data_IF_757435899396
#
_entry.id   IF_757435899396
#
_cell.length_a   1.000
_cell.length_b   1.000
_cell.length_c   1.000
_cell.angle_alpha   90.00
_cell.angle_beta   90.00
_cell.angle_gamma   90.00
#
_symmetry.space_group_name_H-M   'P 1'
#
loop_
_entity.id
_entity.type
_entity.pdbx_description
1 polymer ?
#
# COMPACT_ATOMS: atom_id res chain seq x y z
N UNK A 1 -4.15 19.94 13.73
CA UNK A 1 -3.87 20.59 12.85
C UNK A 1 -2.67 19.57 12.26
N UNK A 2 -3.14 19.67 10.81
CA UNK A 2 -2.41 18.70 10.20
C UNK A 2 -1.93 19.34 9.63
N UNK A 3 -0.02 18.39 9.52
CA UNK A 3 1.00 18.93 8.66
C UNK A 3 0.72 18.15 7.27
N UNK A 4 0.39 19.32 6.25
CA UNK A 4 0.43 18.90 4.81
C UNK A 4 2.02 18.61 4.70
N UNK A 5 2.37 17.85 4.20
CA UNK A 5 4.20 17.31 4.27
C UNK A 5 4.04 18.61 3.22
N UNK A 6 4.68 19.50 2.85
CA UNK A 6 5.26 20.19 1.64
C UNK A 6 6.42 19.58 0.78
N UNK A 7 5.66 18.57 -0.15
CA UNK A 7 6.70 18.03 -1.08
C UNK A 7 6.28 18.64 -2.49
N UNK A 8 6.17 19.95 -2.65
CA UNK A 8 5.90 20.14 -4.10
C UNK A 8 6.73 20.16 -4.90
N UNK A 9 8.34 19.35 -4.97
CA UNK A 9 9.14 18.88 -5.57
C UNK A 9 9.14 17.45 -5.92
N UNK A 10 8.08 16.93 -5.34
CA UNK A 10 8.73 15.26 -4.98
C UNK A 10 8.04 14.50 -6.54
N UNK A 11 8.30 13.36 -6.67
CA UNK A 11 7.84 12.30 -7.69
C UNK A 11 6.25 12.31 -7.65
N UNK A 12 5.81 12.35 -6.73
CA UNK A 12 4.26 11.91 -6.17
C UNK A 12 3.62 13.55 -4.90
N UNK A 13 2.57 13.53 -5.24
CA UNK A 13 1.74 14.98 -4.29
C UNK A 13 0.73 14.30 -3.71
N UNK A 14 0.63 14.39 -2.47
CA UNK A 14 -0.73 13.95 -1.55
C UNK A 14 -2.26 14.52 -1.99
N UNK A 15 -3.14 13.44 -1.60
CA UNK A 15 -4.21 13.93 -1.97
C UNK A 15 -5.18 13.12 -0.95
N UNK A 16 -6.28 13.56 -0.61
CA UNK A 16 -6.87 13.41 0.54
C UNK A 16 -7.22 12.07 0.81
N UNK A 17 -6.75 11.44 1.74
CA UNK A 17 -7.25 9.98 2.00
C UNK A 17 -8.06 10.11 3.40
N UNK A 18 -8.36 8.90 3.86
CA UNK A 18 -9.81 8.79 5.15
C UNK A 18 -7.95 8.85 6.50
N UNK A 19 -7.84 9.78 7.24
CA UNK A 19 -6.84 10.08 8.07
C UNK A 19 -7.38 8.52 9.40
N UNK A 20 -5.68 7.88 9.38
CA UNK A 20 -5.61 6.68 10.05
C UNK A 20 -6.35 5.33 9.23
N UNK A 21 -6.27 5.49 8.75
CA UNK A 21 -6.66 4.58 6.93
C UNK A 21 -6.05 4.26 6.12
N UNK A 22 -5.92 5.25 5.63
CA UNK A 22 -4.84 5.23 4.26
C UNK A 22 -4.41 6.70 3.70
N UNK A 23 -3.08 6.72 2.94
CA UNK A 23 -2.41 7.48 2.26
C UNK A 23 -2.24 7.50 0.91
N UNK A 24 -2.96 8.67 0.04
CA UNK A 24 -3.39 8.70 -1.48
C UNK A 24 -2.56 9.62 -1.55
N UNK A 25 -1.57 9.49 -2.70
CA UNK A 25 -0.33 9.81 -3.69
C UNK A 25 -0.74 9.89 -5.25
N UNK A 26 -0.61 10.82 -5.50
CA UNK A 26 -1.09 10.95 -7.51
C UNK A 26 0.44 11.02 -7.70
N UNK A 27 0.39 11.43 -9.03
CA UNK A 27 1.82 11.45 -9.94
C UNK A 27 1.91 13.24 -10.30
N UNK A 28 3.23 13.64 -10.09
CA UNK A 28 3.40 14.87 -9.89
C UNK A 28 4.06 14.96 -11.39
N UNK A 29 3.33 15.51 -12.41
CA UNK A 29 3.71 15.85 -14.25
C UNK A 29 5.11 17.01 -14.04
N UNK A 30 4.68 17.47 -12.65
CA UNK A 30 5.43 18.30 -12.38
C UNK A 30 7.89 18.01 -11.58
N UNK A 31 7.03 16.75 -12.15
CA UNK A 31 8.77 16.39 -11.58
C UNK A 31 9.74 16.37 -12.36
N UNK A 32 10.89 16.43 -12.33
CA UNK A 32 11.89 16.39 -13.32
C UNK A 32 12.11 15.63 -14.44
N UNK A 33 11.83 14.33 -13.83
CA UNK A 33 12.30 13.11 -14.73
C UNK A 33 10.46 12.68 -15.74
N UNK A 34 9.66 13.59 -15.51
CA UNK A 34 8.12 13.35 -15.87
C UNK A 34 8.11 12.41 -17.46
N UNK A 35 9.27 13.60 -18.55
CA UNK A 35 9.55 13.31 -19.71
C UNK A 35 10.00 11.31 -19.85
N UNK A 36 10.94 10.89 -18.90
CA UNK A 36 11.38 9.60 -18.69
C UNK A 36 10.38 8.39 -18.40
N UNK A 37 9.06 9.03 -18.51
CA UNK A 37 7.79 8.20 -17.85
C UNK A 37 7.68 8.32 -16.08
N UNK A 38 8.34 8.81 -15.31
CA UNK A 38 8.52 8.77 -13.74
C UNK A 38 7.52 9.66 -13.46
N UNK A 39 6.94 9.22 -11.75
CA UNK A 39 6.95 7.75 -11.38
C UNK A 39 5.63 6.70 -12.60
N UNK A 40 6.21 5.49 -12.59
CA UNK A 40 5.13 4.66 -13.73
C UNK A 40 4.17 4.51 -12.76
N UNK A 41 3.96 4.81 -11.41
CA UNK A 41 2.62 5.20 -11.15
C UNK A 41 1.45 6.27 -10.94
N UNK A 42 0.25 6.09 -11.47
CA UNK A 42 -0.29 7.23 -11.74
C UNK A 42 -1.49 7.80 -10.11
N UNK A 43 -1.26 6.69 -9.34
CA UNK A 43 -2.18 6.63 -7.97
C UNK A 43 -1.45 5.45 -7.03
N UNK A 44 -0.93 5.86 -5.48
CA UNK A 44 -0.41 5.24 -4.87
C UNK A 44 -1.51 5.07 -3.46
N UNK A 45 -1.88 3.83 -3.24
CA UNK A 45 -2.83 4.46 -1.56
C UNK A 45 -2.38 2.91 -1.09
N UNK A 46 -1.13 3.97 0.38
CA UNK A 46 -0.89 2.67 1.44
C UNK A 46 -2.06 2.57 2.32
N UNK A 47 -2.56 1.72 2.55
CA UNK A 47 -3.99 1.25 3.54
C UNK A 47 -3.02 0.44 4.43
N UNK A 48 -3.66 0.85 6.03
CA UNK A 48 -3.49 0.75 7.25
C UNK A 48 -4.27 -0.53 7.46
N UNK A 49 -4.00 -1.52 7.66
CA UNK A 49 -4.91 -2.26 8.67
C UNK A 49 -4.71 -2.80 10.06
N UNK A 50 -3.44 -2.40 10.83
CA UNK A 50 -3.31 -2.31 11.95
C UNK A 50 -3.38 -3.73 12.66
N UNK A 51 -2.95 -3.73 13.50
CA UNK A 51 -3.13 -5.43 14.41
C UNK A 51 -4.60 -6.31 14.61
N UNK A 52 -4.16 -7.54 14.09
CA UNK A 52 -3.09 -8.32 13.95
C UNK A 52 -2.86 -8.02 12.36
N UNK A 53 -1.56 -8.31 12.77
CA UNK A 53 -0.95 -8.21 11.40
C UNK A 53 -1.42 -9.32 10.12
N UNK A 54 -1.90 -9.90 10.47
CA UNK A 54 -2.98 -11.21 9.57
C UNK A 54 -3.69 -10.47 8.56
N UNK A 55 -4.52 -9.28 9.29
CA UNK A 55 -5.59 -8.60 8.24
C UNK A 55 -4.06 -7.80 6.95
N UNK A 56 -3.62 -7.99 6.37
CA UNK A 56 -2.73 -7.93 5.87
C UNK A 56 -2.54 -8.47 4.57
N UNK A 57 -2.24 -9.36 5.12
CA UNK A 57 -2.19 -10.99 4.06
C UNK A 57 -3.54 -11.16 3.28
N UNK A 58 -4.48 -10.79 4.16
CA UNK A 58 -5.79 -11.41 4.13
C UNK A 58 -6.35 -10.13 2.64
N UNK A 59 -6.02 -9.27 2.90
CA UNK A 59 -6.38 -8.08 1.77
C UNK A 59 -5.97 -8.51 0.39
N UNK A 60 -4.59 -9.12 0.31
CA UNK A 60 -4.38 -10.28 -1.22
C UNK A 60 -5.35 -10.74 -1.63
N UNK A 61 -5.93 -11.79 -1.45
CA UNK A 61 -7.03 -12.16 -1.86
C UNK A 61 -8.59 -11.92 -1.92
N UNK A 62 -8.57 -10.87 -1.65
CA UNK A 62 -9.73 -9.57 -1.46
C UNK A 62 -9.54 -8.83 -2.36
N UNK A 63 -8.12 -8.51 -2.91
CA UNK A 63 -8.18 -7.56 -4.01
C UNK A 63 -7.84 -5.65 -2.95
N UNK A 64 -7.85 -6.04 -2.02
CA UNK A 64 -8.02 -4.70 -1.62
C UNK A 64 -6.58 -3.80 -1.49
N UNK A 65 -5.58 -4.88 -1.54
CA UNK A 65 -4.17 -4.84 -2.00
C UNK A 65 -3.04 -5.18 -2.60
N UNK A 66 -2.82 -4.70 -3.59
CA UNK A 66 -1.96 -5.44 -4.30
C UNK A 66 -0.23 -5.95 -4.15
N UNK A 67 -0.31 -5.55 -3.22
CA UNK A 67 1.25 -5.75 -2.30
C UNK A 67 1.09 -5.50 -1.35
N UNK A 68 1.76 -6.51 -0.17
CA UNK A 68 2.63 -6.38 1.05
C UNK A 68 3.65 -6.21 1.53
N UNK A 69 3.92 -5.20 1.98
CA UNK A 69 5.76 -4.62 2.67
C UNK A 69 6.24 -6.44 3.35
N UNK A 70 7.44 -6.02 3.80
CA UNK A 70 7.82 -6.93 4.85
C UNK A 70 8.36 -6.58 5.50
N UNK A 71 8.12 -5.39 6.12
CA UNK A 71 7.64 -4.85 7.18
C UNK A 71 6.82 -5.02 8.53
N UNK A 72 6.09 -5.56 7.82
CA UNK A 72 5.08 -6.64 8.89
C UNK A 72 5.16 -7.82 9.64
N UNK A 73 4.39 -8.02 10.31
CA UNK A 73 5.16 -9.18 11.49
C UNK A 73 4.82 -10.48 11.00
N UNK A 74 6.01 -10.89 10.53
CA UNK A 74 5.32 -12.19 9.69
C UNK A 74 5.20 -13.19 10.82
N UNK A 75 5.54 -13.04 11.86
CA UNK A 75 5.38 -14.45 13.07
C UNK A 75 3.98 -14.53 13.07
N UNK A 76 2.81 -13.95 12.98
CA UNK A 76 1.71 -14.03 12.85
C UNK A 76 1.41 -14.46 11.71
N UNK A 77 1.60 -14.13 10.60
CA UNK A 77 1.03 -14.43 9.44
C UNK A 77 1.67 -15.68 8.64
N UNK A 78 2.59 -16.41 9.27
CA UNK A 78 3.00 -17.69 8.72
C UNK A 78 1.86 -18.92 8.73
N UNK A 79 0.71 -18.41 9.98
CA UNK A 79 -0.10 -19.39 10.07
C UNK A 79 -1.32 -19.50 9.32
N UNK A 80 -1.58 -18.31 9.02
CA UNK A 80 -2.51 -17.75 7.62
C UNK A 80 -1.78 -18.20 6.34
N UNK A 81 -0.86 -18.02 6.21
CA UNK A 81 -0.09 -18.56 4.60
C UNK A 81 -0.45 -19.94 4.51
N UNK A 82 -0.16 -20.79 5.75
CA UNK A 82 -0.40 -22.26 5.68
C UNK A 82 -2.05 -22.41 5.24
N UNK A 83 -2.40 -21.98 5.48
CA UNK A 83 -3.85 -22.05 5.69
C UNK A 83 -4.55 -21.92 4.20
N UNK A 84 -4.14 -21.04 3.70
CA UNK A 84 -4.19 -20.39 2.44
C UNK A 84 -3.88 -21.16 1.15
N UNK A 85 -2.46 -21.83 1.83
CA UNK A 85 -2.06 -23.04 0.90
C UNK A 85 -2.74 -23.84 0.82
N UNK A 86 -3.19 -24.51 1.92
CA UNK A 86 -3.95 -25.54 1.87
C UNK A 86 -5.56 -25.64 1.30
N UNK A 87 -5.78 -24.61 1.35
CA UNK A 87 -7.14 -24.03 0.88
C UNK A 87 -7.17 -24.10 -0.60
N UNK A 88 -6.03 -23.24 -1.37
CA UNK A 88 -5.79 -23.65 -2.71
C UNK A 88 -5.21 -24.63 -3.50
N UNK A 89 -4.57 -25.37 -2.42
CA UNK A 89 -3.59 -26.79 -2.69
C UNK A 89 -5.06 -28.21 -3.23
N UNK A 90 -5.87 -28.07 -2.93
CA UNK A 90 -6.97 -28.93 -2.43
C UNK A 90 -8.20 -29.05 -3.98
N UNK A 91 -7.44 -28.54 -4.88
CA UNK A 91 -8.70 -28.58 -6.41
C UNK A 91 -8.02 -29.74 -7.30
#
# INVERSE_FOLDING_TARGET
MSTAARWAGGLIRSKPGQPGESIRLSRNPNYFRAAEGLPRFDLLTFRFFGEPADNNIAALPSGECDFVDDTVNWEGQLFVLDELQQKNGSG
#
